data_IF_526525483840
#
_entry.id   IF_526525483840
#
_cell.length_a   1.000
_cell.length_b   1.000
_cell.length_c   1.000
_cell.angle_alpha   90.00
_cell.angle_beta   90.00
_cell.angle_gamma   90.00
#
_symmetry.space_group_name_H-M   'P 1'
#
loop_
_entity.id
_entity.type
_entity.pdbx_description
1 polymer ?
#
# COMPACT_ATOMS: atom_id res chain seq x y z
N UNK A 1 36.96 -16.41 18.02
CA UNK A 1 36.51 -14.91 17.68
C UNK A 1 37.54 -14.74 16.06
N UNK A 2 36.83 -15.33 14.47
CA UNK A 2 37.38 -14.12 13.46
C UNK A 2 37.11 -12.47 13.58
N UNK A 3 38.04 -11.78 13.82
CA UNK A 3 37.44 -10.47 13.83
C UNK A 3 36.55 -9.89 13.21
N UNK A 4 36.04 -9.08 14.31
CA UNK A 4 35.42 -7.52 13.97
C UNK A 4 33.99 -7.63 12.77
N UNK A 5 33.86 -8.66 12.64
CA UNK A 5 32.67 -8.90 11.41
C UNK A 5 31.32 -8.61 12.46
N UNK A 6 30.72 -7.13 13.16
CA UNK A 6 29.27 -7.49 13.63
C UNK A 6 28.15 -7.29 12.44
N UNK A 7 27.29 -8.34 12.73
CA UNK A 7 26.72 -8.84 11.82
C UNK A 7 25.54 -7.79 11.77
N UNK A 8 24.88 -6.97 10.28
CA UNK A 8 24.32 -6.41 10.11
C UNK A 8 22.72 -6.63 10.04
N UNK A 9 21.72 -6.25 10.86
CA UNK A 9 20.34 -6.06 10.48
C UNK A 9 19.36 -5.06 9.81
N UNK A 10 18.91 -5.09 8.67
CA UNK A 10 18.53 -4.18 8.08
C UNK A 10 16.84 -4.04 8.12
N UNK A 11 15.96 -3.62 8.72
CA UNK A 11 14.58 -3.44 8.69
C UNK A 11 14.22 -2.00 7.30
N UNK A 12 13.67 -2.52 6.37
CA UNK A 12 13.30 -1.77 4.83
C UNK A 12 14.37 -0.73 4.79
N UNK A 13 15.56 -1.33 4.78
CA UNK A 13 16.92 -0.37 4.08
C UNK A 13 17.31 0.30 5.25
N UNK A 14 17.15 -0.24 7.24
CA UNK A 14 17.54 1.08 7.59
C UNK A 14 18.47 0.13 8.82
N UNK A 15 19.30 0.31 8.81
CA UNK A 15 20.04 -0.11 9.92
C UNK A 15 19.56 -0.10 11.36
N UNK A 16 19.39 -1.34 11.56
CA UNK A 16 18.90 -1.75 13.45
C UNK A 16 19.88 -1.80 14.09
N UNK A 17 19.95 -0.52 15.01
CA UNK A 17 21.16 -0.48 16.08
C UNK A 17 20.22 -1.64 17.40
N UNK A 18 21.11 -3.06 16.68
CA UNK A 18 21.36 -4.27 17.53
C UNK A 18 21.96 -4.32 18.48
N UNK A 19 22.50 -4.81 19.76
CA UNK A 19 23.42 -5.67 20.03
C UNK A 19 22.93 -6.81 20.91
N UNK A 20 23.57 -8.07 20.17
CA UNK A 20 23.19 -9.08 20.04
C UNK A 20 23.77 -9.46 21.76
N UNK A 21 22.53 -10.33 22.21
CA UNK A 21 22.83 -10.30 24.17
C UNK A 21 23.13 -11.67 23.92
N UNK A 22 22.66 -12.58 23.63
CA UNK A 22 22.47 -14.62 23.73
C UNK A 22 22.12 -15.05 22.91
N UNK A 23 21.71 -14.44 21.51
CA UNK A 23 21.91 -15.01 20.31
C UNK A 23 22.41 -15.65 19.82
N UNK A 24 21.86 -16.58 19.02
CA UNK A 24 23.15 -17.97 18.84
C UNK A 24 23.02 -18.32 17.50
N UNK A 25 21.99 -18.22 16.86
CA UNK A 25 21.09 -18.70 15.58
C UNK A 25 20.44 -17.44 15.15
N UNK A 26 19.97 -17.41 13.93
CA UNK A 26 19.24 -16.74 12.94
C UNK A 26 17.40 -16.94 13.57
N UNK A 27 17.46 -17.85 13.94
CA UNK A 27 15.80 -17.69 15.19
C UNK A 27 15.79 -16.86 16.13
N UNK A 28 16.90 -17.20 16.87
CA UNK A 28 16.97 -16.05 18.18
C UNK A 28 16.64 -14.74 17.58
N UNK A 29 17.82 -14.26 16.64
CA UNK A 29 17.91 -13.10 16.17
C UNK A 29 16.30 -12.59 15.50
N UNK A 30 15.93 -13.12 14.57
CA UNK A 30 14.75 -12.81 14.04
C UNK A 30 13.47 -13.09 14.75
N UNK A 31 13.36 -13.83 16.09
CA UNK A 31 12.76 -13.59 17.15
C UNK A 31 12.24 -12.16 17.55
N UNK A 32 13.44 -12.02 17.75
CA UNK A 32 13.35 -10.67 18.35
C UNK A 32 13.13 -9.72 17.58
N UNK A 33 13.48 -9.76 16.52
CA UNK A 33 13.01 -8.51 15.06
C UNK A 33 11.29 -8.96 15.04
N UNK A 34 10.72 -10.06 15.20
CA UNK A 34 9.14 -10.40 14.87
C UNK A 34 8.49 -9.69 16.36
N UNK A 35 9.06 -9.93 17.35
CA UNK A 35 8.66 -9.13 18.87
C UNK A 35 8.31 -7.41 18.45
N UNK A 36 9.39 -7.16 17.69
CA UNK A 36 9.81 -5.59 17.80
C UNK A 36 8.69 -5.05 16.72
N UNK A 37 8.78 -5.67 15.38
CA UNK A 37 7.57 -5.77 14.30
C UNK A 37 6.19 -5.71 15.01
N UNK A 38 5.71 -6.58 15.60
CA UNK A 38 4.69 -7.17 15.95
C UNK A 38 4.29 -5.81 16.90
N UNK A 39 5.23 -5.39 18.01
CA UNK A 39 4.45 -4.10 19.28
C UNK A 39 4.35 -3.23 18.14
N UNK A 40 4.97 -2.94 17.26
CA UNK A 40 4.78 -1.73 16.27
C UNK A 40 3.90 -1.60 14.82
N UNK A 41 3.10 -2.78 14.92
CA UNK A 41 2.30 -2.82 13.77
C UNK A 41 2.53 -3.44 12.69
N UNK A 42 3.64 -3.93 12.51
CA UNK A 42 4.69 -4.54 11.40
C UNK A 42 4.40 -6.00 11.43
N UNK A 43 4.32 -6.44 9.87
CA UNK A 43 4.26 -8.20 9.80
C UNK A 43 6.27 -8.25 9.09
N UNK A 44 6.53 -9.23 9.28
CA UNK A 44 7.90 -9.69 8.54
C UNK A 44 7.29 -10.30 6.78
N UNK A 45 7.13 -9.45 6.13
CA UNK A 45 7.14 -10.34 4.60
C UNK A 45 7.89 -10.64 4.06
N UNK A 46 9.15 -9.97 4.34
CA UNK A 46 10.53 -10.98 3.44
C UNK A 46 11.87 -10.68 4.10
N UNK A 47 12.66 -11.93 4.53
CA UNK A 47 13.56 -12.22 5.08
C UNK A 47 14.53 -12.90 3.95
N UNK A 48 15.86 -11.89 3.97
CA UNK A 48 16.96 -12.30 3.05
C UNK A 48 18.13 -12.31 3.92
N UNK A 49 18.81 -13.26 3.84
CA UNK A 49 20.22 -13.36 5.14
C UNK A 49 21.43 -13.98 4.03
N UNK A 50 22.33 -13.07 3.74
CA UNK A 50 23.43 -13.12 2.92
C UNK A 50 22.91 -13.28 1.06
N UNK A 51 21.92 -12.60 0.39
CA UNK A 51 21.27 -12.31 -0.43
C UNK A 51 20.56 -13.90 -0.96
N UNK A 52 20.34 -14.74 0.29
CA UNK A 52 19.23 -15.72 0.00
C UNK A 52 18.12 -15.64 0.72
N UNK A 53 16.92 -15.10 -0.23
CA UNK A 53 15.95 -14.95 0.11
C UNK A 53 14.92 -16.22 1.12
N UNK A 54 15.12 -16.25 2.14
CA UNK A 54 14.38 -17.52 3.00
C UNK A 54 12.39 -17.03 3.11
N UNK A 55 12.00 -18.37 3.79
CA UNK A 55 10.02 -18.06 3.54
C UNK A 55 10.17 -17.32 4.90
N UNK A 56 8.94 -16.15 5.38
CA UNK A 56 9.16 -15.13 6.05
C UNK A 56 8.39 -15.93 7.58
N UNK A 57 8.02 -17.08 7.27
CA UNK A 57 7.35 -17.93 8.79
C UNK A 57 9.03 -18.26 9.69
N UNK A 58 9.17 -17.46 10.56
CA UNK A 58 10.32 -18.18 11.77
C UNK A 58 10.51 -19.37 12.36
N UNK A 59 10.93 -20.71 11.66
CA UNK A 59 10.68 -21.81 12.47
C UNK A 59 11.83 -22.26 12.79
N UNK A 60 11.87 -23.57 12.85
CA UNK A 60 12.97 -24.09 13.21
C UNK A 60 13.87 -24.54 11.91
N UNK A 61 14.20 -23.98 11.07
CA UNK A 61 15.07 -23.78 10.20
C UNK A 61 16.07 -22.85 10.34
N UNK A 62 15.60 -21.64 10.82
CA UNK A 62 16.29 -21.07 10.94
C UNK A 62 17.34 -20.96 12.22
N UNK A 63 17.33 -21.91 13.34
CA UNK A 63 18.14 -22.74 14.26
C UNK A 63 19.18 -22.81 13.91
N UNK A 64 19.06 -23.40 12.25
CA UNK A 64 20.68 -24.12 11.99
C UNK A 64 21.58 -23.22 11.09
N UNK A 65 20.87 -21.53 11.11
CA UNK A 65 21.45 -20.98 10.23
C UNK A 65 22.33 -19.93 11.67
N UNK A 66 23.73 -20.84 11.89
CA UNK A 66 24.99 -19.69 12.96
C UNK A 66 25.14 -18.52 12.68
N UNK A 67 24.76 -16.99 13.66
CA UNK A 67 25.09 -16.17 13.55
C UNK A 67 26.79 -15.74 12.98
N UNK A 68 27.80 -16.55 13.25
CA UNK A 68 28.84 -16.46 13.24
C UNK A 68 29.35 -16.12 11.89
N UNK A 69 28.26 -17.31 10.91
CA UNK A 69 28.49 -17.36 9.52
C UNK A 69 27.41 -16.08 8.91
N UNK A 70 27.17 -15.03 9.44
CA UNK A 70 26.21 -14.44 8.58
C UNK A 70 26.34 -12.81 8.99
N UNK A 71 26.61 -12.37 7.68
CA UNK A 71 27.21 -10.86 7.50
C UNK A 71 25.64 -9.77 7.80
N UNK A 72 24.60 -10.29 6.74
CA UNK A 72 23.69 -8.92 6.87
C UNK A 72 22.64 -10.18 6.57
N UNK A 73 21.29 -9.83 7.62
CA UNK A 73 19.73 -10.15 7.25
C UNK A 73 19.23 -8.74 7.11
N UNK A 74 18.81 -8.84 6.00
CA UNK A 74 17.42 -8.12 5.04
C UNK A 74 16.32 -8.17 5.77
N UNK A 75 14.99 -7.50 6.21
CA UNK A 75 14.11 -7.44 6.30
C UNK A 75 12.86 -6.81 5.87
N UNK A 76 11.86 -7.20 5.23
CA UNK A 76 10.75 -6.42 4.49
C UNK A 76 10.09 -6.35 5.64
N UNK A 77 9.80 -5.22 6.01
CA UNK A 77 8.72 -5.13 6.97
C UNK A 77 7.50 -4.23 6.44
N UNK A 78 5.96 -5.01 6.50
CA UNK A 78 4.65 -4.06 5.86
C UNK A 78 4.29 -3.95 7.09
N UNK A 79 3.38 -2.73 7.40
CA UNK A 79 2.27 -2.62 8.27
C UNK A 79 1.37 -3.71 7.72
N UNK A 80 0.58 -3.87 9.12
CA UNK A 80 -0.94 -4.31 8.61
C UNK A 80 -1.33 -4.08 7.64
N UNK A 81 -1.94 -2.56 7.70
CA UNK A 81 -2.61 -2.20 6.05
C UNK A 81 -1.37 -2.21 5.23
N UNK A 82 -0.65 -2.10 4.96
CA UNK A 82 0.39 -2.57 3.88
C UNK A 82 0.24 -4.16 2.75
N UNK A 83 0.50 -4.95 3.79
CA UNK A 83 -0.23 -6.26 4.07
C UNK A 83 -1.62 -6.57 3.49
N UNK A 84 -2.74 -6.10 4.04
CA UNK A 84 -3.96 -6.01 3.13
C UNK A 84 -3.95 -5.03 1.83
N UNK A 85 -3.47 -3.82 1.63
CA UNK A 85 -3.18 -3.92 0.38
C UNK A 85 -2.20 -4.92 -0.77
N UNK A 86 -1.60 -5.38 -0.53
CA UNK A 86 -0.82 -6.21 -1.18
C UNK A 86 -2.20 -7.66 -1.67
N UNK A 87 -2.73 -8.27 -0.34
CA UNK A 87 -3.80 -9.16 -0.63
C UNK A 87 -4.36 -8.56 -1.58
N UNK A 88 -4.90 -7.19 -1.37
CA UNK A 88 -5.99 -6.79 -2.45
C UNK A 88 -5.27 -6.76 -4.40
N UNK A 89 -3.70 -6.36 -4.31
CA UNK A 89 -3.51 -6.02 -5.64
C UNK A 89 -2.99 -8.06 -6.00
N UNK A 90 -2.87 -8.87 -5.06
CA UNK A 90 -2.64 -10.48 -5.70
C UNK A 90 -4.10 -10.41 -6.30
N UNK A 91 -5.31 -10.16 -5.88
CA UNK A 91 -6.66 -10.18 -5.98
C UNK A 91 -6.61 -9.47 -7.22
N UNK A 92 -6.83 -8.88 -7.19
CA UNK A 92 -6.91 -8.04 -8.95
C UNK A 92 -5.78 -8.15 -10.08
N UNK A 93 -4.71 -8.96 -9.59
CA UNK A 93 -4.55 -9.41 -10.65
C UNK A 93 -4.85 -10.93 -11.32
N UNK A 94 -5.28 -11.14 -10.26
CA UNK A 94 -5.76 -12.52 -10.55
C UNK A 94 -7.26 -12.39 -11.69
N UNK A 95 -7.76 -11.67 -11.08
CA UNK A 95 -8.92 -10.86 -11.80
C UNK A 95 -8.65 -10.42 -13.35
N UNK A 96 -7.11 -9.84 -13.03
CA UNK A 96 -6.76 -9.27 -14.26
C UNK A 96 -6.74 -10.33 -15.79
N UNK A 97 -5.83 -11.19 -14.92
CA UNK A 97 -5.69 -12.96 -15.55
C UNK A 97 -6.65 -13.04 -16.41
N UNK A 98 -7.48 -13.77 -15.24
CA UNK A 98 -8.78 -14.28 -15.89
C UNK A 98 -9.55 -12.76 -17.51
N UNK A 99 -9.26 -11.64 -17.08
CA UNK A 99 -10.21 -10.76 -18.40
C UNK A 99 -9.43 -10.97 -19.68
N UNK A 100 -7.89 -11.41 -19.53
CA UNK A 100 -7.26 -11.49 -20.66
C UNK A 100 -7.45 -12.78 -21.43
N UNK A 101 -7.58 -13.87 -20.79
CA UNK A 101 -7.39 -15.43 -20.71
C UNK A 101 -8.71 -15.75 -22.35
N UNK A 102 -7.46 -16.32 -23.34
CA UNK A 102 -8.69 -16.71 -24.10
C UNK A 102 -9.09 -18.46 -24.11
N UNK A 103 -10.36 -18.11 -24.26
CA UNK A 103 -11.24 -19.49 -23.71
C UNK A 103 -10.73 -21.03 -24.72
N UNK A 104 -10.26 -20.72 -25.61
CA UNK A 104 -9.82 -21.66 -26.46
C UNK A 104 -9.27 -23.23 -26.17
N UNK A 105 -8.07 -22.02 -24.90
CA UNK A 105 -7.22 -22.56 -24.62
C UNK A 105 -7.53 -23.47 -22.89
N UNK A 106 -8.92 -23.19 -22.35
CA UNK A 106 -8.77 -23.17 -21.49
C UNK A 106 -9.01 -25.24 -21.23
N UNK A 107 -8.29 -25.94 -20.44
CA UNK A 107 -8.95 -27.39 -20.27
C UNK A 107 -9.49 -27.69 -18.82
N UNK A 108 -9.75 -28.83 -18.49
CA UNK A 108 -10.39 -29.60 -17.18
C UNK A 108 -9.94 -28.66 -16.36
N UNK A 109 -8.17 -28.35 -16.24
CA UNK A 109 -7.81 -28.05 -14.43
C UNK A 109 -7.97 -26.56 -14.50
N UNK A 110 -7.57 -26.10 -15.80
CA UNK A 110 -7.92 -24.15 -15.70
C UNK A 110 -9.01 -24.16 -15.24
N UNK A 111 -10.11 -24.60 -15.47
CA UNK A 111 -11.92 -24.54 -14.96
C UNK A 111 -11.37 -24.83 -13.51
N UNK A 112 -10.96 -25.89 -13.13
CA UNK A 112 -10.79 -25.82 -10.99
C UNK A 112 -10.01 -24.98 -10.80
N UNK A 113 -8.84 -24.92 -11.42
CA UNK A 113 -8.19 -23.18 -10.34
C UNK A 113 -9.13 -22.16 -10.75
N UNK A 114 -9.85 -22.20 -12.21
CA UNK A 114 -10.96 -21.20 -11.63
C UNK A 114 -12.18 -20.58 -10.79
N UNK A 115 -12.51 -22.20 -10.73
CA UNK A 115 -13.24 -22.27 -9.21
C UNK A 115 -12.67 -22.01 -7.81
N UNK A 116 -11.68 -22.99 -8.03
CA UNK A 116 -11.20 -22.18 -6.59
C UNK A 116 -10.91 -20.78 -6.36
N UNK A 117 -10.19 -20.19 -7.30
CA UNK A 117 -9.84 -18.75 -7.25
C UNK A 117 -10.90 -17.65 -6.97
N UNK A 118 -12.21 -18.16 -7.68
CA UNK A 118 -13.52 -17.85 -7.53
C UNK A 118 -13.96 -17.69 -5.73
N UNK A 119 -13.90 -18.78 -5.24
CA UNK A 119 -13.96 -18.90 -3.84
C UNK A 119 -12.81 -18.50 -3.41
N UNK A 120 -11.86 -18.26 -3.63
CA UNK A 120 -11.00 -17.67 -2.79
C UNK A 120 -11.37 -16.13 -2.76
N UNK A 121 -11.70 -15.42 -4.28
CA UNK A 121 -12.14 -14.48 -4.14
C UNK A 121 -13.26 -14.02 -2.99
N UNK A 122 -14.20 -14.36 -3.26
CA UNK A 122 -15.67 -14.57 -2.70
C UNK A 122 -15.40 -14.65 -1.19
N UNK A 123 -14.41 -15.25 -0.63
CA UNK A 123 -13.79 -15.57 1.13
C UNK A 123 -13.04 -14.29 1.27
N UNK A 124 -11.86 -13.93 0.79
CA UNK A 124 -10.82 -12.95 0.32
C UNK A 124 -10.97 -11.23 0.89
N UNK A 125 -12.30 -11.29 -0.18
CA UNK A 125 -12.22 -9.83 -0.57
C UNK A 125 -12.92 -8.71 0.94
N UNK A 126 -14.39 -10.17 1.34
CA UNK A 126 -15.20 -9.03 2.47
C UNK A 126 -14.19 -8.94 3.86
N UNK A 127 -13.38 -10.11 3.97
CA UNK A 127 -11.94 -9.97 4.77
C UNK A 127 -11.38 -9.01 4.61
N UNK A 128 -10.97 -8.18 3.39
CA UNK A 128 -10.09 -7.46 2.97
C UNK A 128 -10.54 -5.97 3.32
N UNK A 129 -11.41 -5.86 2.90
CA UNK A 129 -12.73 -5.22 3.21
C UNK A 129 -12.53 -4.44 4.43
N UNK A 130 -12.90 -5.58 5.65
CA UNK A 130 -13.64 -5.27 7.05
C UNK A 130 -11.57 -4.74 7.69
N UNK A 131 -10.66 -5.57 7.19
CA UNK A 131 -9.86 -4.97 7.58
C UNK A 131 -8.86 -3.65 7.44
N UNK A 132 -9.41 -3.07 5.54
CA UNK A 132 -9.38 -1.84 5.55
C UNK A 132 -9.98 -0.70 5.78
N UNK A 133 -10.86 -1.09 7.29
CA UNK A 133 -11.99 -0.14 7.39
C UNK A 133 -12.82 0.22 6.35
N UNK A 134 -13.38 -0.80 5.58
CA UNK A 134 -14.32 -0.05 4.65
C UNK A 134 -15.24 -0.73 4.89
N UNK A 135 -16.74 -0.40 4.21
CA UNK A 135 -18.05 -1.15 3.81
C UNK A 135 -18.17 -1.81 2.49
N UNK A 136 -18.69 -2.74 2.93
CA UNK A 136 -18.82 -4.13 1.96
C UNK A 136 -20.16 -3.41 0.81
N UNK A 137 -20.82 -2.37 1.74
CA UNK A 137 -21.79 -1.56 0.53
C UNK A 137 -21.48 -0.63 -0.47
N UNK A 138 -19.76 -0.24 0.02
CA UNK A 138 -19.09 0.56 -1.07
C UNK A 138 -19.31 -0.21 -2.45
N UNK A 139 -19.35 0.54 -3.60
CA UNK A 139 -19.08 0.06 -5.17
C UNK A 139 -19.82 -0.85 -5.35
N UNK A 140 -20.58 -0.99 -4.78
CA UNK A 140 -21.46 -2.64 -4.77
C UNK A 140 -21.20 -3.67 -4.89
N UNK A 141 -20.17 -3.72 -3.89
CA UNK A 141 -19.17 -4.99 -3.46
C UNK A 141 -20.11 -5.80 -3.15
N UNK A 142 -20.94 -6.05 -2.33
CA UNK A 142 -21.72 -7.09 -2.17
C UNK A 142 -22.83 -7.85 -3.12
N UNK A 143 -23.21 -6.87 -3.69
CA UNK A 143 -23.87 -7.32 -5.10
C UNK A 143 -22.99 -8.02 -5.73
N UNK A 144 -21.93 -7.71 -6.12
CA UNK A 144 -20.96 -7.83 -7.42
C UNK A 144 -20.73 -9.52 -6.84
N UNK A 145 -19.93 -9.62 -5.64
CA UNK A 145 -19.72 -11.14 -4.86
C UNK A 145 -20.83 -11.85 -4.95
N UNK A 146 -22.43 -11.49 -4.80
CA UNK A 146 -23.42 -12.58 -5.14
C UNK A 146 -23.51 -13.01 -6.83
N UNK A 147 -23.05 -11.82 -7.21
CA UNK A 147 -23.21 -12.17 -8.70
C UNK A 147 -22.35 -13.21 -9.17
N UNK A 148 -20.55 -12.73 -8.31
CA UNK A 148 -19.81 -14.12 -8.79
C UNK A 148 -20.27 -15.58 -8.36
N UNK A 149 -20.79 -15.40 -6.94
CA UNK A 149 -20.93 -16.79 -6.49
C UNK A 149 -22.26 -17.35 -7.32
N UNK A 150 -23.10 -16.62 -7.57
CA UNK A 150 -23.90 -17.45 -8.63
C UNK A 150 -23.17 -17.92 -9.85
N UNK A 151 -22.15 -17.55 -10.14
CA UNK A 151 -21.47 -17.62 -11.70
C UNK A 151 -20.86 -18.65 -11.70
N UNK A 152 -19.51 -18.95 -10.14
CA UNK A 152 -19.36 -20.15 -9.41
C UNK A 152 -20.26 -21.28 -9.03
N UNK A 153 -21.43 -21.18 -8.99
CA UNK A 153 -22.37 -22.04 -8.72
C UNK A 153 -22.64 -23.06 -9.87
N UNK A 154 -23.15 -22.03 -10.97
CA UNK A 154 -23.05 -22.06 -12.39
C UNK A 154 -22.26 -23.04 -13.49
N UNK A 155 -20.99 -22.85 -12.97
CA UNK A 155 -19.86 -23.41 -12.92
C UNK A 155 -19.58 -24.56 -12.62
N UNK A 156 -20.02 -24.75 -11.61
CA UNK A 156 -20.23 -25.90 -10.65
C UNK A 156 -21.15 -27.15 -11.43
N UNK A 157 -21.89 -27.10 -11.03
CA UNK A 157 -23.20 -27.48 -12.08
C UNK A 157 -22.94 -27.83 -13.49
N UNK A 158 -22.25 -27.14 -14.51
CA UNK A 158 -21.61 -27.41 -15.63
C UNK A 158 -20.70 -28.77 -15.43
N UNK A 159 -19.53 -28.29 -14.36
CA UNK A 159 -19.01 -29.67 -14.50
C UNK A 159 -19.32 -30.48 -13.40
N UNK A 160 -19.80 -30.74 -12.51
CA UNK A 160 -20.38 -31.67 -12.22
C UNK A 160 -21.73 -32.76 -13.16
N UNK A 161 -22.37 -31.92 -14.46
CA UNK A 161 -23.14 -33.10 -14.84
C UNK A 161 -21.93 -33.57 -16.36
N UNK A 162 -20.50 -33.34 -15.92
CA UNK A 162 -19.92 -33.69 -17.08
C UNK A 162 -20.33 -33.06 -18.61
N UNK A 163 -20.78 -31.82 -18.50
CA UNK A 163 -21.00 -30.90 -19.78
C UNK A 163 -19.82 -30.91 -21.06
N UNK A 164 -19.65 -30.83 -21.99
CA UNK A 164 -18.74 -30.48 -23.06
C UNK A 164 -17.74 -29.01 -22.22
N UNK A 165 -16.70 -29.42 -22.47
CA UNK A 165 -15.53 -28.19 -22.58
C UNK A 165 -16.18 -27.13 -23.72
N UNK A 166 -16.66 -27.13 -24.56
CA UNK A 166 -17.19 -26.32 -25.54
C UNK A 166 -18.28 -25.64 -24.69
N UNK A 167 -18.86 -25.92 -23.86
CA UNK A 167 -20.23 -25.40 -23.17
C UNK A 167 -19.81 -24.80 -22.05
N UNK A 168 -18.74 -24.82 -21.26
CA UNK A 168 -18.20 -24.70 -20.17
C UNK A 168 -16.92 -23.30 -20.74
N UNK A 169 -16.92 -22.82 -22.17
CA UNK A 169 -15.93 -22.10 -22.88
C UNK A 169 -16.75 -20.90 -23.25
N UNK A 170 -18.05 -21.71 -23.84
CA UNK A 170 -19.35 -20.62 -24.53
C UNK A 170 -19.96 -19.56 -23.07
N UNK A 171 -19.73 -20.58 -21.55
CA UNK A 171 -20.49 -19.44 -20.31
C UNK A 171 -19.28 -18.96 -20.09
N UNK A 172 -17.84 -19.10 -20.16
CA UNK A 172 -16.83 -18.55 -19.76
C UNK A 172 -16.78 -17.20 -20.52
N UNK A 173 -16.53 -16.88 -21.75
CA UNK A 173 -17.07 -16.57 -22.73
C UNK A 173 -18.06 -15.07 -23.10
N UNK A 174 -18.87 -15.73 -22.78
CA UNK A 174 -20.58 -15.51 -22.85
C UNK A 174 -21.00 -14.37 -21.12
N UNK A 175 -20.67 -14.91 -20.61
CA UNK A 175 -21.01 -14.45 -18.92
C UNK A 175 -19.68 -14.07 -18.04
N UNK A 176 -18.84 -14.87 -18.04
CA UNK A 176 -17.94 -14.88 -16.71
C UNK A 176 -16.56 -13.70 -17.45
N UNK A 177 -16.03 -13.47 -18.49
CA UNK A 177 -15.48 -12.70 -19.19
C UNK A 177 -16.31 -11.32 -19.32
N UNK A 178 -16.98 -10.80 -19.30
CA UNK A 178 -17.96 -9.95 -19.55
C UNK A 178 -18.31 -9.15 -18.42
N UNK A 179 -18.88 -10.26 -17.45
CA UNK A 179 -18.81 -9.87 -16.21
C UNK A 179 -17.52 -9.56 -15.32
N UNK A 180 -16.44 -9.70 -15.10
CA UNK A 180 -15.33 -9.86 -14.93
C UNK A 180 -15.02 -8.20 -15.52
N UNK A 181 -15.04 -7.59 -16.99
CA UNK A 181 -14.73 -6.93 -17.75
C UNK A 181 -15.40 -5.92 -17.21
N UNK A 182 -16.77 -5.84 -17.10
CA UNK A 182 -17.86 -4.51 -17.22
C UNK A 182 -17.94 -4.19 -15.97
N UNK A 183 -17.58 -5.31 -14.91
CA UNK A 183 -18.27 -4.50 -13.42
C UNK A 183 -17.11 -4.90 -12.47
N UNK A 184 -16.93 -6.37 -12.23
CA UNK A 184 -15.63 -6.87 -11.40
C UNK A 184 -14.73 -5.66 -11.16
N UNK A 185 -13.93 -5.77 -12.41
CA UNK A 185 -12.67 -5.32 -12.21
C UNK A 185 -13.03 -3.64 -12.20
N UNK A 186 -13.53 -3.01 -12.77
CA UNK A 186 -13.95 -1.28 -12.39
C UNK A 186 -14.79 -1.12 -11.08
N UNK A 187 -15.12 -1.83 -10.01
CA UNK A 187 -15.41 -1.71 -8.91
C UNK A 187 -14.30 -2.50 -8.06
N UNK A 188 -13.65 -3.47 -8.36
CA UNK A 188 -12.25 -3.58 -7.78
C UNK A 188 -11.19 -2.40 -7.60
N UNK A 189 -11.15 -1.59 -9.26
CA UNK A 189 -10.21 -0.31 -8.65
C UNK A 189 -10.65 0.46 -8.13
N UNK A 190 -12.03 0.69 -7.83
CA UNK A 190 -12.70 1.60 -6.95
C UNK A 190 -12.39 1.10 -5.28
N UNK A 191 -12.34 0.02 -4.76
CA UNK A 191 -12.48 -0.47 -3.93
C UNK A 191 -10.86 -0.79 -4.02
N UNK A 192 -9.59 -0.78 -4.61
CA UNK A 192 -8.34 -0.42 -4.43
C UNK A 192 -8.02 0.97 -4.33
N UNK A 193 -8.48 2.19 -5.00
CA UNK A 193 -8.00 3.36 -4.38
C UNK A 193 -8.48 3.50 -2.69
N UNK A 194 -9.86 3.49 -2.53
CA UNK A 194 -10.09 3.30 -1.61
C UNK A 194 -9.51 2.60 0.09
N UNK A 195 -8.73 1.42 -0.45
CA UNK A 195 -8.23 0.79 0.41
C UNK A 195 -6.40 1.43 0.49
N UNK A 196 -5.96 2.07 -0.73
CA UNK A 196 -4.68 3.28 -0.58
C UNK A 196 -5.41 3.76 0.58
N UNK A 197 -6.34 5.13 0.44
CA UNK A 197 -6.47 5.69 1.33
C UNK A 197 -6.74 5.47 2.83
N UNK A 198 -7.41 4.19 2.94
CA UNK A 198 -7.50 3.86 4.53
C UNK A 198 -6.06 3.65 4.94
N UNK A 199 -5.45 2.61 4.19
CA UNK A 199 -3.65 1.98 4.38
C UNK A 199 -2.98 3.39 5.03
N UNK A 200 -3.20 4.43 4.19
CA UNK A 200 -2.67 6.22 4.67
C UNK A 200 -2.92 6.40 6.05
N UNK A 201 -4.63 6.45 6.25
CA UNK A 201 -5.01 6.75 7.27
C UNK A 201 -4.49 5.88 8.57
N UNK A 202 -4.43 4.60 8.64
CA UNK A 202 -4.00 3.50 9.68
C UNK A 202 -2.87 3.70 9.98
N UNK A 203 -2.42 3.93 8.75
CA UNK A 203 -0.40 4.01 8.92
C UNK A 203 -0.29 5.68 10.13
N UNK A 204 -0.70 7.04 9.38
CA UNK A 204 -0.89 7.91 10.06
C UNK A 204 -1.42 7.83 11.68
N UNK A 205 -1.82 6.68 12.12
CA UNK A 205 -2.15 6.17 13.70
C UNK A 205 -1.13 5.78 13.92
N UNK A 206 -0.87 5.68 15.64
CA UNK A 206 -0.55 4.65 16.46
C UNK A 206 1.41 5.26 16.23
N UNK A 207 1.68 6.56 15.94
CA UNK A 207 3.20 7.02 15.60
C UNK A 207 3.71 6.99 17.24
N UNK A 208 4.79 6.87 17.59
CA UNK A 208 5.24 6.58 19.03
C UNK A 208 6.99 6.48 19.00
N UNK A 209 7.71 6.78 19.60
CA UNK A 209 9.01 7.06 19.58
C UNK A 209 9.88 5.69 19.17
N UNK A 210 9.43 4.80 18.85
CA UNK A 210 9.97 4.08 18.37
C UNK A 210 9.65 3.48 16.99
N UNK A 211 8.35 4.13 16.22
CA UNK A 211 7.97 3.82 14.72
C UNK A 211 8.36 5.40 14.18
N UNK A 212 8.75 5.96 14.83
CA UNK A 212 8.68 7.39 14.23
C UNK A 212 9.08 7.80 13.14
N UNK A 213 11.10 7.29 13.07
CA UNK A 213 11.45 6.97 12.27
C UNK A 213 11.08 6.34 10.70
N UNK A 214 10.25 5.43 11.03
CA UNK A 214 10.04 4.82 9.89
C UNK A 214 8.86 5.00 9.21
N UNK A 215 7.93 5.88 10.03
CA UNK A 215 6.60 6.04 9.32
C UNK A 215 6.87 7.86 8.84
N UNK A 216 8.60 7.86 9.15
CA UNK A 216 8.61 8.96 8.41
C UNK A 216 8.84 8.97 6.66
N UNK A 217 10.32 7.78 6.81
CA UNK A 217 10.40 7.42 5.98
C UNK A 217 9.35 6.10 4.84
N UNK A 218 8.11 6.24 5.23
CA UNK A 218 7.19 5.80 4.38
C UNK A 218 6.14 7.06 3.27
N UNK A 219 6.43 8.27 3.53
CA UNK A 219 6.02 9.26 3.01
C UNK A 219 6.28 9.41 1.82
N UNK A 220 7.36 9.11 1.06
CA UNK A 220 7.66 9.56 -0.04
C UNK A 220 6.95 8.17 -0.76
N UNK A 221 6.19 6.94 -0.49
CA UNK A 221 5.74 6.03 -0.99
C UNK A 221 4.12 6.71 -0.86
N UNK A 222 3.61 7.67 -0.48
CA UNK A 222 2.29 8.00 -0.52
C UNK A 222 2.37 9.65 -1.76
N UNK A 223 3.64 9.61 -1.94
CA UNK A 223 3.45 11.03 -2.79
C UNK A 223 3.19 10.33 -4.06
N UNK A 224 3.46 8.82 -4.50
CA UNK A 224 3.04 8.96 -5.93
C UNK A 224 1.70 8.79 -5.84
N UNK A 225 1.02 8.44 -5.13
CA UNK A 225 -0.93 8.38 -4.87
C UNK A 225 -1.08 9.90 -5.07
N UNK A 226 -0.33 10.90 -4.06
CA UNK A 226 -0.99 12.23 -4.10
C UNK A 226 -1.08 12.48 -5.71
N UNK A 227 0.66 12.12 -6.44
CA UNK A 227 0.05 12.61 -7.71
C UNK A 227 -0.85 12.32 -8.52
N UNK A 228 -1.13 10.67 -8.53
CA UNK A 228 -2.36 10.05 -9.52
C UNK A 228 -3.68 11.10 -8.98
N UNK A 229 -3.86 11.32 -7.89
CA UNK A 229 -5.19 11.68 -7.59
C UNK A 229 -4.95 13.31 -7.91
N UNK A 230 -4.39 14.15 -7.76
CA UNK A 230 -3.99 14.99 -8.83
C UNK A 230 -4.44 15.52 -10.45
N UNK A 231 -3.58 14.43 -11.10
CA UNK A 231 -3.53 13.99 -12.50
C UNK A 231 -5.01 13.92 -12.63
N UNK A 232 -6.21 13.00 -11.82
CA UNK A 232 -7.25 12.36 -12.09
C UNK A 232 -8.38 13.36 -12.00
N UNK A 233 -8.23 15.01 -10.79
CA UNK A 233 -8.49 15.89 -10.18
C UNK A 233 -8.84 16.87 -11.90
N UNK A 234 -7.15 17.05 -12.09
CA UNK A 234 -6.89 18.08 -13.48
C UNK A 234 -7.98 17.47 -14.58
N UNK A 235 -7.79 16.28 -14.90
CA UNK A 235 -8.34 15.39 -16.36
C UNK A 235 -9.83 15.34 -16.59
N UNK A 236 -10.38 15.48 -14.87
CA UNK A 236 -11.99 15.15 -14.62
C UNK A 236 -12.27 16.60 -14.98
N UNK A 237 -11.54 17.58 -14.38
CA UNK A 237 -11.99 19.24 -14.83
C UNK A 237 -12.07 19.39 -16.19
N UNK A 238 -10.79 19.43 -16.85
CA UNK A 238 -10.75 19.17 -18.37
C UNK A 238 -11.76 18.98 -19.27
N UNK A 239 -12.11 17.76 -18.63
CA UNK A 239 -13.17 17.22 -19.64
C UNK A 239 -14.72 17.23 -19.22
N UNK A 240 -15.09 18.67 -18.01
CA UNK A 240 -16.09 18.74 -17.88
C UNK A 240 -17.08 17.88 -16.92
N UNK A 241 -16.15 16.69 -15.95
CA UNK A 241 -16.58 16.14 -15.09
C UNK A 241 -16.59 16.63 -13.73
N UNK A 242 -16.92 17.54 -13.60
CA UNK A 242 -16.92 18.14 -11.97
C UNK A 242 -17.37 17.25 -10.71
N UNK A 243 -18.63 16.41 -11.26
CA UNK A 243 -18.68 15.55 -9.92
C UNK A 243 -18.16 14.63 -9.15
N UNK A 244 -17.06 13.49 -10.78
CA UNK A 244 -15.64 13.19 -10.24
C UNK A 244 -14.52 13.85 -9.97
N UNK A 245 -14.16 14.87 -10.37
CA UNK A 245 -13.02 15.68 -9.95
C UNK A 245 -13.15 16.18 -8.34
N UNK A 246 -14.26 16.39 -7.97
CA UNK A 246 -14.86 16.86 -6.84
C UNK A 246 -14.62 15.73 -5.62
N UNK A 247 -14.85 14.24 -5.92
CA UNK A 247 -14.64 13.30 -5.80
C UNK A 247 -12.95 12.98 -5.44
N UNK A 248 -12.25 13.00 -6.72
CA UNK A 248 -10.80 13.24 -6.40
C UNK A 248 -10.27 14.24 -5.33
N UNK A 249 -11.05 15.15 -5.81
CA UNK A 249 -10.26 16.50 -4.34
C UNK A 249 -10.55 16.11 -3.32
N UNK A 250 -11.63 15.80 -2.86
CA UNK A 250 -11.76 14.68 -1.11
C UNK A 250 -10.76 14.27 -1.13
N UNK A 251 -10.74 13.19 -1.87
CA UNK A 251 -9.73 11.80 -1.84
C UNK A 251 -8.32 12.43 -1.80
N UNK A 252 -7.60 13.14 -2.44
CA UNK A 252 -6.92 14.51 -2.43
C UNK A 252 -6.63 14.99 -0.51
N UNK A 253 -7.35 15.55 -0.79
CA UNK A 253 -7.33 16.51 0.57
C UNK A 253 -7.32 15.37 2.03
N UNK A 254 -8.06 14.30 1.70
CA UNK A 254 -7.93 13.22 2.83
C UNK A 254 -6.02 12.95 2.84
N UNK A 255 -5.72 12.46 1.96
CA UNK A 255 -4.68 11.82 1.66
C UNK A 255 -3.59 12.69 2.40
N UNK A 256 -3.23 14.15 1.95
CA UNK A 256 -2.56 15.04 1.76
C UNK A 256 -2.96 15.36 3.40
N UNK A 257 -3.86 15.49 3.75
CA UNK A 257 -3.69 15.82 5.42
C UNK A 257 -3.23 14.87 6.33
N UNK A 258 -3.82 13.64 5.95
CA UNK A 258 -3.07 12.31 6.92
C UNK A 258 -1.58 12.36 6.66
N UNK A 259 -0.84 12.51 5.75
CA UNK A 259 0.69 12.96 5.12
C UNK A 259 1.72 13.56 6.10
N UNK A 260 0.51 15.44 6.15
CA UNK A 260 0.91 16.25 7.21
C UNK A 260 0.87 15.82 8.64
N UNK A 261 -0.15 15.00 8.55
CA UNK A 261 -0.48 15.04 10.45
C UNK A 261 0.98 13.88 10.80
N UNK A 262 1.09 12.86 9.99
CA UNK A 262 2.76 12.19 10.17
C UNK A 262 3.53 13.07 10.51
N UNK A 263 3.64 14.22 9.77
CA UNK A 263 5.19 14.90 9.93
C UNK A 263 4.71 15.71 10.96
N UNK A 264 3.39 16.10 11.58
CA UNK A 264 3.42 17.51 12.55
C UNK A 264 3.44 15.84 14.06
N UNK A 265 2.87 14.89 13.95
CA UNK A 265 3.28 13.79 15.09
C UNK A 265 4.68 13.50 14.98
N UNK A 266 5.49 13.13 14.20
CA UNK A 266 6.59 12.61 14.63
C UNK A 266 7.25 14.11 14.63
N UNK A 267 7.05 14.87 14.67
CA UNK A 267 7.92 16.39 15.17
C UNK A 267 7.73 16.84 16.95
N UNK A 268 6.45 16.42 16.94
CA UNK A 268 6.09 16.41 18.49
C UNK A 268 6.73 15.52 18.92
N UNK A 269 6.63 14.21 18.73
CA UNK A 269 7.05 12.75 19.69
C UNK A 269 8.74 13.18 20.08
N UNK A 270 9.30 13.30 18.24
CA UNK A 270 10.58 13.78 18.53
C UNK A 270 11.40 14.75 18.73
N UNK A 271 10.42 15.55 19.50
CA UNK A 271 10.90 17.26 19.94
C UNK A 271 11.48 17.66 18.81
N UNK A 272 11.28 18.14 17.63
CA UNK A 272 11.77 18.59 16.00
C UNK A 272 11.30 19.55 16.01
N UNK A 273 12.10 20.68 15.96
CA UNK A 273 11.89 21.85 15.36
C UNK A 273 11.99 22.39 13.64
N UNK A 274 11.08 21.90 12.72
CA UNK A 274 11.32 22.03 11.50
C UNK A 274 12.04 23.24 11.13
N UNK A 275 12.37 24.14 11.47
CA UNK A 275 12.77 25.33 11.43
C UNK A 275 14.49 25.65 11.10
N UNK A 276 14.96 24.34 11.98
CA UNK A 276 15.95 24.17 11.52
C UNK A 276 16.30 22.75 10.41
N UNK A 277 15.46 22.38 9.90
CA UNK A 277 15.46 21.32 8.83
C UNK A 277 15.78 22.03 7.79
N UNK A 278 16.66 22.35 7.06
CA UNK A 278 16.92 23.06 5.62
C UNK A 278 17.38 22.53 4.75
N UNK A 279 16.85 22.83 3.21
CA UNK A 279 17.70 22.65 1.79
C UNK A 279 17.98 23.82 1.20
N UNK A 280 19.09 24.34 0.83
CA UNK A 280 19.25 25.21 0.36
C UNK A 280 19.05 26.41 0.77
N UNK A 281 19.15 26.54 2.48
CA UNK A 281 18.70 27.68 3.06
C UNK A 281 17.57 27.56 3.85
N UNK A 282 15.96 27.04 2.77
CA UNK A 282 14.98 27.02 2.86
C UNK A 282 14.19 26.04 4.22
N UNK A 283 13.58 26.31 5.12
CA UNK A 283 13.51 25.48 6.24
C UNK A 283 12.04 24.44 5.50
N UNK A 284 12.32 23.50 6.21
CA UNK A 284 11.13 22.98 6.08
C UNK A 284 9.51 23.26 6.40
N UNK A 285 9.54 23.84 7.82
CA UNK A 285 8.57 24.66 8.10
C UNK A 285 7.83 25.78 7.03
N UNK A 286 9.05 26.69 6.67
CA UNK A 286 8.91 27.88 5.21
C UNK A 286 8.23 27.14 4.61
N UNK A 287 8.57 26.01 3.72
CA UNK A 287 7.98 24.82 2.52
C UNK A 287 6.58 24.57 2.47
N UNK A 288 6.53 24.25 4.14
CA UNK A 288 4.97 23.55 4.27
C UNK A 288 4.11 25.04 4.54
N UNK A 289 4.60 26.18 4.89
CA UNK A 289 3.49 27.25 5.04
C UNK A 289 3.53 27.84 3.64
N UNK A 290 4.10 27.58 2.37
CA UNK A 290 4.42 28.00 1.02
C UNK A 290 3.24 26.98 0.47
N UNK A 291 2.94 25.43 0.79
CA UNK A 291 2.00 25.01 0.51
C UNK A 291 0.29 25.25 0.95
N UNK A 292 0.93 25.34 2.29
CA UNK A 292 -0.91 25.93 2.80
C UNK A 292 -1.10 27.23 2.11
N UNK A 293 -0.49 28.00 1.67
CA UNK A 293 -0.49 29.36 1.33
C UNK A 293 -1.21 29.23 -0.32
N UNK A 294 -0.52 27.92 -1.03
CA UNK A 294 -0.76 27.66 -2.55
C UNK A 294 -2.29 27.06 -2.33
N UNK A 295 -2.33 26.01 -0.94
CA UNK A 295 -3.82 25.36 -1.00
C UNK A 295 -5.09 26.30 -0.50
N UNK A 296 -4.61 27.54 0.30
CA UNK A 296 -6.17 28.49 -0.12
C UNK A 296 -6.14 29.17 -1.20
N UNK A 297 -5.35 29.47 -2.79
CA UNK A 297 -5.49 29.75 -3.63
C UNK A 297 -6.50 28.60 -3.83
N UNK A 298 -6.60 27.49 -4.16
CA UNK A 298 -7.20 26.33 -4.84
C UNK A 298 -8.23 27.00 -4.08
N UNK A 299 -8.52 26.46 -2.92
CA UNK A 299 -9.84 27.00 -1.99
C UNK A 299 -10.76 27.89 -2.66
N UNK A 300 -10.07 28.99 -2.74
CA UNK A 300 -10.44 30.94 -3.59
C UNK A 300 -10.82 30.37 -4.68
N UNK A 301 -10.10 29.81 -6.16
CA UNK A 301 -10.26 28.97 -7.20
C UNK A 301 -11.79 28.17 -7.18
N UNK A 302 -12.19 27.08 -5.79
CA UNK A 302 -13.20 26.42 -5.99
C UNK A 302 -14.09 27.32 -5.71
N UNK A 303 -13.88 28.20 -5.27
CA UNK A 303 -15.19 29.23 -4.17
C UNK A 303 -15.78 29.89 -5.64
N UNK A 304 -15.04 30.59 -6.29
CA UNK A 304 -15.59 31.00 -7.75
C UNK A 304 -15.46 30.40 -9.08
N UNK A 305 -15.55 29.08 -8.54
CA UNK A 305 -15.90 28.06 -9.55
C UNK A 305 -15.06 28.21 -11.28
N UNK A 306 -13.99 28.28 -11.18
CA UNK A 306 -12.28 29.19 -11.88
C UNK A 306 -11.92 27.85 -11.88
N UNK A 307 -12.14 26.82 -12.65
CA UNK A 307 -12.00 25.61 -13.35
C UNK A 307 -10.80 25.27 -13.95
N UNK A 308 -10.10 26.74 -14.37
CA UNK A 308 -9.10 26.45 -15.03
C UNK A 308 -7.92 26.82 -14.26
N UNK A 309 -8.08 27.85 -13.46
CA UNK A 309 -7.12 28.19 -12.06
C UNK A 309 -7.07 27.42 -11.50
N UNK A 310 -7.94 26.59 -11.05
CA UNK A 310 -7.82 25.33 -10.53
C UNK A 310 -7.18 24.48 -10.86
N UNK A 311 -7.13 23.87 -12.19
CA UNK A 311 -6.62 22.94 -12.70
C UNK A 311 -5.01 23.53 -12.70
N UNK A 312 -4.59 24.56 -13.49
CA UNK A 312 -3.34 25.28 -13.60
C UNK A 312 -2.59 24.97 -12.43
N UNK A 313 -3.30 25.06 -11.16
CA UNK A 313 -2.26 26.00 -9.83
C UNK A 313 -2.22 24.23 -9.04
N UNK A 314 -3.15 23.30 -9.77
CA UNK A 314 -3.06 21.81 -9.40
C UNK A 314 -2.07 21.06 -9.61
N UNK A 315 -1.62 21.30 -11.25
CA UNK A 315 -0.98 20.76 -12.68
C UNK A 315 0.52 21.26 -11.93
N UNK A 316 1.05 22.57 -11.94
CA UNK A 316 1.83 23.48 -11.77
C UNK A 316 2.36 23.49 -10.47
N UNK A 317 1.99 24.12 -9.68
CA UNK A 317 1.98 24.56 -8.45
C UNK A 317 2.25 23.79 -6.97
N UNK A 318 1.23 23.00 -7.22
CA UNK A 318 0.55 22.29 -5.81
C UNK A 318 1.40 20.67 -6.27
N UNK A 319 1.79 20.49 -7.27
CA UNK A 319 3.05 19.24 -7.60
C UNK A 319 4.55 19.49 -7.27
N UNK A 320 4.61 20.64 -7.62
CA UNK A 320 5.91 21.20 -7.29
C UNK A 320 6.30 20.98 -5.82
N UNK A 321 5.11 22.09 -5.21
CA UNK A 321 5.26 22.13 -3.68
C UNK A 321 5.82 20.63 -3.05
N UNK A 322 5.12 19.96 -3.42
CA UNK A 322 4.40 18.34 -2.97
C UNK A 322 6.19 17.69 -2.78
N UNK A 323 6.62 18.00 -4.17
CA UNK A 323 7.98 17.68 -4.87
C UNK A 323 8.84 17.46 -3.57
N UNK A 324 8.99 19.58 -3.25
CA UNK A 324 10.14 20.18 -2.79
C UNK A 324 9.99 19.78 -1.42
N UNK A 325 8.52 19.13 -0.81
CA UNK A 325 8.49 18.72 1.03
C UNK A 325 9.21 17.54 1.08
N UNK A 326 8.75 16.65 -0.31
CA UNK A 326 9.20 15.07 0.11
C UNK A 326 10.88 15.39 -0.32
N UNK A 327 11.73 15.86 -0.86
CA UNK A 327 12.70 16.59 -0.61
C UNK A 327 13.73 16.07 0.77
N UNK A 328 12.95 17.02 1.82
CA UNK A 328 13.52 16.91 2.70
C UNK A 328 13.32 15.92 4.11
N UNK A 329 12.40 14.71 3.50
CA UNK A 329 12.11 13.36 4.07
C UNK A 329 13.28 12.85 4.38
N UNK A 330 14.34 12.38 3.79
CA UNK A 330 15.91 11.81 4.02
C UNK A 330 16.69 12.83 4.84
N UNK A 331 16.26 13.90 5.16
CA UNK A 331 17.23 14.77 6.08
C UNK A 331 16.67 14.69 7.01
N UNK A 332 14.99 14.54 7.03
CA UNK A 332 14.05 14.54 8.26
C UNK A 332 14.52 13.24 9.24
N UNK A 333 14.79 12.14 8.13
CA UNK A 333 15.53 10.54 9.22
C UNK A 333 16.41 10.76 9.37
N UNK A 334 17.93 11.25 8.91
CA UNK A 334 19.17 11.24 9.13
C UNK A 334 19.01 12.59 10.53
N UNK A 335 17.94 13.15 11.01
CA UNK A 335 18.04 13.94 12.23
C UNK A 335 17.36 13.38 13.27
N UNK A 336 16.32 12.21 12.83
CA UNK A 336 15.62 11.68 13.81
C UNK A 336 16.70 10.47 14.47
N UNK A 337 17.47 9.90 13.10
CA UNK A 337 18.38 8.88 13.73
C UNK A 337 19.41 9.43 14.73
N UNK A 338 20.10 10.85 14.15
CA UNK A 338 20.87 10.91 15.00
C UNK A 338 20.21 11.45 16.40
N UNK A 339 19.18 11.44 17.06
CA UNK A 339 18.30 11.80 18.22
C UNK A 339 18.71 10.45 19.18
N UNK A 340 18.33 9.33 18.30
CA UNK A 340 18.10 8.19 18.80
C UNK A 340 19.85 7.10 18.62
N UNK A 341 20.92 7.85 18.81
CA UNK A 341 22.35 7.87 19.05
C UNK A 341 22.89 8.29 20.34
#
# INVERSE_FOLDING_TARGET
MKNGRKMKIFINDKELSFTLENEQNAYDVLKGVEEWCNSNNFLINKIIIDNNELHPYIDEEYEKILIENIDNIYIEALSNSEYYLSSLNSIMDYIKNISVTDSAILNERDIEDLKDGFAWILDSIPRVIFLCNMSLESHNSMHLLKMLEVKLERLTSLTEKKEDIEKIRDYFNDDIKPFINDKLIPAMELIMEDAKINTIIMFSSNINSDNALYKIGTLPKFYYFIIELLDKIVGKLQTGNDKEAFLYAEKFSRVVSFSFTILSKVADICSIDYNNIKINKISLYDSIEDFNSMMNNVLEAFSNEDYISIADILEYEIKDKLKDIINYIPVVEEYIEKLNV
#
